data_IF_002108843055
#
_entry.id   IF_002108843055
#
_cell.length_a   1.000
_cell.length_b   1.000
_cell.length_c   1.000
_cell.angle_alpha   90.00
_cell.angle_beta   90.00
_cell.angle_gamma   90.00
#
_symmetry.space_group_name_H-M   'P 1'
#
loop_
_entity.id
_entity.type
_entity.pdbx_description
1 polymer ?
#
# COMPACT_ATOMS: atom_id res chain seq x y z
N UNK A 1 43.77 45.41 -51.01
CA UNK A 1 44.76 45.07 -49.86
C UNK A 1 43.97 45.19 -48.58
N UNK A 2 44.12 43.69 -48.42
CA UNK A 2 43.47 43.81 -46.76
C UNK A 2 43.68 43.63 -45.61
N UNK A 3 43.19 43.77 -44.37
CA UNK A 3 43.93 43.52 -42.83
C UNK A 3 42.82 42.89 -42.59
N UNK A 4 42.38 41.13 -42.31
CA UNK A 4 42.87 40.90 -40.86
C UNK A 4 42.39 41.54 -39.80
N UNK A 5 41.16 41.16 -39.18
CA UNK A 5 40.81 39.95 -37.92
C UNK A 5 40.98 40.27 -36.78
N UNK A 6 40.20 39.04 -36.06
CA UNK A 6 40.05 39.09 -34.76
C UNK A 6 39.83 39.83 -34.01
N UNK A 7 38.25 39.72 -32.63
CA UNK A 7 38.01 39.14 -32.03
C UNK A 7 36.69 39.08 -31.26
N UNK A 8 36.30 38.05 -30.60
CA UNK A 8 35.08 38.10 -29.23
C UNK A 8 34.03 38.70 -29.61
N UNK A 9 32.60 38.21 -28.99
CA UNK A 9 32.98 37.76 -28.04
C UNK A 9 31.15 36.92 -28.16
N UNK A 10 30.98 35.62 -28.55
CA UNK A 10 29.68 34.82 -28.50
C UNK A 10 29.03 35.54 -27.14
N UNK A 11 27.71 35.68 -26.51
CA UNK A 11 27.08 35.81 -25.72
C UNK A 11 25.83 34.73 -25.84
N UNK A 12 25.88 33.30 -26.20
CA UNK A 12 24.91 32.47 -25.97
C UNK A 12 23.38 33.03 -25.00
N UNK A 13 22.34 33.02 -25.63
CA UNK A 13 21.58 33.15 -25.40
C UNK A 13 20.50 32.12 -25.31
N UNK A 14 20.78 30.73 -25.16
CA UNK A 14 20.16 29.56 -25.06
C UNK A 14 18.33 29.77 -24.06
N UNK A 15 17.41 30.50 -24.56
CA UNK A 15 16.44 29.99 -23.53
C UNK A 15 16.02 28.28 -23.33
N UNK A 16 16.60 27.94 -22.36
CA UNK A 16 15.82 26.43 -21.59
C UNK A 16 14.50 26.87 -21.10
N UNK A 17 13.61 26.39 -21.56
CA UNK A 17 12.10 25.97 -21.74
C UNK A 17 12.77 24.91 -20.28
N UNK A 18 12.62 25.26 -19.31
CA UNK A 18 12.69 24.14 -17.86
C UNK A 18 11.24 24.21 -17.62
N UNK A 19 10.12 23.47 -18.65
CA UNK A 19 9.42 23.46 -18.07
C UNK A 19 8.88 22.28 -16.24
N UNK A 20 8.56 22.75 -15.32
CA UNK A 20 8.45 21.36 -14.55
C UNK A 20 7.55 20.47 -14.58
N UNK A 21 8.15 19.37 -15.03
CA UNK A 21 7.55 18.17 -15.18
C UNK A 21 7.18 17.65 -13.93
N UNK A 22 6.18 18.14 -13.27
CA UNK A 22 5.72 17.54 -12.40
C UNK A 22 4.93 16.08 -12.10
N UNK A 23 5.89 15.05 -11.94
CA UNK A 23 5.80 13.93 -11.50
C UNK A 23 4.83 13.57 -10.72
N UNK A 24 3.39 13.66 -10.61
CA UNK A 24 2.90 13.02 -9.50
C UNK A 24 2.67 11.49 -10.40
N UNK A 25 3.81 10.78 -9.77
CA UNK A 25 3.83 9.51 -9.47
C UNK A 25 2.89 8.77 -8.12
N UNK A 26 1.46 8.85 -8.69
CA UNK A 26 0.59 8.08 -7.93
C UNK A 26 1.07 6.81 -9.06
N UNK A 27 0.54 5.41 -8.16
CA UNK A 27 0.56 4.16 -8.58
C UNK A 27 -0.20 3.91 -9.67
N UNK A 28 -0.01 3.58 -10.97
CA UNK A 28 -0.50 3.65 -12.20
C UNK A 28 -1.13 2.51 -11.78
N UNK A 29 -2.82 2.35 -11.52
CA UNK A 29 -3.38 0.52 -11.76
C UNK A 29 -2.81 0.01 -12.92
N UNK A 30 -2.62 -0.79 -12.43
CA UNK A 30 -1.54 -1.93 -13.57
C UNK A 30 -2.94 -2.96 -13.59
N UNK A 31 -3.56 -2.64 -15.16
CA UNK A 31 -4.54 -3.51 -15.76
C UNK A 31 -4.30 -4.49 -16.69
N UNK A 32 -2.96 -4.52 -16.66
CA UNK A 32 -2.52 -5.88 -17.94
C UNK A 32 -0.79 -6.11 -17.50
N UNK A 33 -0.45 -7.67 -17.62
CA UNK A 33 0.88 -8.11 -17.13
C UNK A 33 1.33 -8.99 -18.48
N UNK A 34 2.41 -8.98 -18.58
CA UNK A 34 2.79 -10.52 -19.59
C UNK A 34 2.92 -11.60 -18.24
N UNK A 35 2.50 -12.98 -18.43
CA UNK A 35 2.89 -14.05 -18.29
C UNK A 35 3.58 -14.94 -19.34
N UNK A 36 4.05 -16.02 -18.99
CA UNK A 36 4.92 -17.00 -19.64
C UNK A 36 3.64 -18.02 -20.10
N UNK A 37 2.70 -17.48 -19.64
CA UNK A 37 1.34 -18.28 -20.29
C UNK A 37 0.86 -17.35 -21.37
N UNK A 38 1.55 -15.98 -21.28
CA UNK A 38 0.64 -15.33 -22.34
C UNK A 38 0.31 -13.78 -21.53
N UNK A 39 -1.12 -13.14 -22.07
CA UNK A 39 -1.28 -12.11 -22.17
C UNK A 39 -2.33 -11.52 -20.73
N UNK A 40 -1.90 -11.41 -19.50
CA UNK A 40 -3.19 -11.06 -18.60
C UNK A 40 -3.71 -9.31 -18.48
N UNK A 41 -5.15 -9.65 -18.54
CA UNK A 41 -5.76 -8.03 -18.33
C UNK A 41 -6.77 -8.18 -17.80
N UNK A 42 -7.40 -7.21 -16.96
CA UNK A 42 -8.24 -6.88 -16.43
C UNK A 42 -9.11 -5.91 -17.22
N UNK A 43 -10.45 -6.25 -17.14
CA UNK A 43 -11.57 -5.75 -18.14
C UNK A 43 -12.68 -5.80 -17.59
N UNK A 44 -13.37 -4.13 -17.79
CA UNK A 44 -14.85 -4.01 -16.91
C UNK A 44 -15.95 -4.75 -18.11
N UNK A 45 -16.66 -5.25 -17.41
CA UNK A 45 -17.66 -6.04 -18.62
C UNK A 45 -18.74 -4.87 -18.79
N UNK A 46 -19.55 -4.45 -17.91
CA UNK A 46 -20.30 -3.28 -17.96
C UNK A 46 -20.09 -2.17 -16.65
N UNK A 47 -20.79 -0.91 -16.19
CA UNK A 47 -20.43 -0.14 -15.49
C UNK A 47 -21.71 -0.29 -15.62
N UNK A 48 -23.42 -0.49 -14.43
CA UNK A 48 -24.43 -0.14 -14.55
C UNK A 48 -23.84 1.30 -13.35
N UNK A 49 -24.29 2.48 -14.87
CA UNK A 49 -23.77 3.82 -14.29
C UNK A 49 -25.19 4.31 -13.62
N UNK A 50 -26.02 3.45 -12.91
CA UNK A 50 -27.43 3.82 -12.50
C UNK A 50 -27.22 4.13 -10.85
N UNK A 51 -26.59 2.77 -10.46
CA UNK A 51 -26.58 2.84 -9.04
C UNK A 51 -25.13 3.46 -8.27
N UNK A 52 -24.07 3.57 -9.03
CA UNK A 52 -22.58 3.78 -8.53
C UNK A 52 -22.04 2.50 -7.35
N UNK A 53 -22.25 1.54 -8.03
CA UNK A 53 -21.54 0.24 -6.91
C UNK A 53 -20.96 -0.12 -8.31
N UNK A 54 -19.82 -0.44 -7.86
CA UNK A 54 -18.69 -0.91 -8.54
C UNK A 54 -19.24 -2.24 -9.99
N UNK A 55 -18.83 -1.79 -11.15
CA UNK A 55 -18.82 -2.92 -12.24
C UNK A 55 -18.43 -4.31 -11.98
N UNK A 56 -18.94 -4.98 -12.85
CA UNK A 56 -18.19 -6.64 -13.08
C UNK A 56 -16.86 -6.62 -13.61
N UNK A 57 -15.97 -6.94 -12.69
CA UNK A 57 -14.82 -7.21 -13.74
C UNK A 57 -14.30 -8.81 -13.94
N UNK A 58 -13.21 -8.77 -14.88
CA UNK A 58 -13.20 -10.31 -15.23
C UNK A 58 -11.02 -9.90 -15.19
N UNK A 59 -10.78 -11.08 -15.47
CA UNK A 59 -9.37 -11.39 -15.53
C UNK A 59 -9.41 -12.22 -16.67
N UNK A 60 -8.35 -11.72 -17.42
CA UNK A 60 -8.59 -12.37 -18.75
C UNK A 60 -7.16 -13.33 -19.70
N UNK A 61 -6.63 -14.21 -19.39
CA UNK A 61 -5.61 -15.09 -20.05
C UNK A 61 -5.82 -15.00 -21.70
N UNK A 62 -4.78 -13.93 -22.36
CA UNK A 62 -4.95 -14.25 -23.54
C UNK A 62 -6.72 -14.52 -24.34
N UNK A 63 -7.09 -13.57 -23.63
CA UNK A 63 -8.23 -12.69 -23.83
C UNK A 63 -9.80 -14.23 -23.43
N UNK A 64 -9.18 -15.23 -22.94
CA UNK A 64 -9.93 -15.95 -21.84
C UNK A 64 -10.46 -15.76 -20.57
N UNK A 65 -11.37 -15.66 -20.32
CA UNK A 65 -12.25 -15.76 -18.92
C UNK A 65 -11.56 -16.20 -17.86
N UNK A 66 -10.50 -16.13 -17.02
CA UNK A 66 -10.14 -17.27 -16.09
C UNK A 66 -10.67 -16.56 -14.71
N UNK A 67 -11.29 -15.33 -14.22
CA UNK A 67 -12.21 -15.12 -13.33
C UNK A 67 -12.65 -14.04 -13.35
N UNK A 68 -13.73 -13.76 -12.47
CA UNK A 68 -14.77 -12.61 -12.13
C UNK A 68 -14.82 -12.48 -10.93
N UNK A 69 -14.95 -10.95 -10.45
CA UNK A 69 -15.96 -10.93 -9.67
C UNK A 69 -16.82 -9.05 -9.58
N UNK A 70 -17.67 -9.31 -8.74
CA UNK A 70 -18.57 -8.04 -9.12
C UNK A 70 -18.22 -6.78 -7.87
N UNK A 71 -18.61 -5.73 -8.16
CA UNK A 71 -18.80 -4.61 -7.32
C UNK A 71 -17.22 -3.94 -6.30
N UNK A 72 -16.22 -4.28 -7.19
CA UNK A 72 -15.12 -4.33 -6.60
C UNK A 72 -13.90 -3.88 -7.57
N UNK A 73 -12.78 -3.12 -7.10
CA UNK A 73 -11.45 -2.26 -8.13
C UNK A 73 -11.15 -3.13 -8.11
N UNK A 74 -10.16 -4.56 -9.28
CA UNK A 74 -9.09 -5.17 -9.07
C UNK A 74 -7.70 -4.56 -9.96
N UNK A 75 -7.14 -4.76 -9.50
CA UNK A 75 -5.43 -4.29 -9.93
C UNK A 75 -4.65 -6.15 -9.99
N UNK A 76 -3.39 -5.76 -10.86
CA UNK A 76 -2.78 -6.74 -11.17
C UNK A 76 -1.16 -6.02 -10.22
N UNK A 77 -0.71 -6.62 -8.82
CA UNK A 77 -0.02 -5.97 -8.29
C UNK A 77 1.31 -6.80 -8.58
N UNK A 78 1.45 -8.10 -9.03
CA UNK A 78 2.30 -9.29 -9.38
C UNK A 78 2.48 -10.01 -10.11
N UNK A 79 3.07 -10.75 -11.00
CA UNK A 79 3.49 -11.53 -11.38
C UNK A 79 4.57 -12.25 -10.66
N UNK A 80 4.70 -13.83 -10.43
CA UNK A 80 5.54 -14.41 -9.69
C UNK A 80 5.97 -15.86 -10.16
N UNK A 81 6.84 -16.15 -10.82
CA UNK A 81 7.20 -17.08 -11.47
C UNK A 81 7.79 -18.54 -10.18
N UNK A 82 6.76 -19.44 -10.18
CA UNK A 82 7.02 -20.67 -9.07
C UNK A 82 7.29 -21.75 -10.39
N UNK A 83 8.12 -22.41 -10.41
CA UNK A 83 8.59 -24.16 -11.27
C UNK A 83 8.04 -23.84 -12.44
N UNK A 84 6.95 -24.39 -12.56
CA UNK A 84 6.39 -24.48 -14.03
C UNK A 84 4.95 -23.89 -14.03
N UNK A 85 4.75 -23.19 -12.64
CA UNK A 85 3.53 -22.17 -13.14
C UNK A 85 3.94 -21.00 -13.08
N UNK A 86 3.49 -19.82 -12.89
CA UNK A 86 2.70 -18.30 -12.30
C UNK A 86 1.69 -18.24 -11.09
N UNK A 87 2.18 -17.19 -10.40
CA UNK A 87 1.45 -16.92 -9.06
C UNK A 87 0.88 -15.30 -9.84
N UNK A 88 -0.33 -15.01 -9.60
CA UNK A 88 -0.60 -13.68 -10.03
C UNK A 88 -1.21 -13.09 -8.34
N UNK A 89 -0.59 -12.05 -8.01
CA UNK A 89 -1.41 -11.72 -7.03
C UNK A 89 -2.05 -10.32 -7.15
N UNK A 90 -3.25 -10.15 -6.81
CA UNK A 90 -3.99 -8.81 -7.64
C UNK A 90 -4.63 -8.32 -6.14
N UNK A 91 -4.71 -7.31 -6.27
CA UNK A 91 -5.68 -6.29 -4.96
C UNK A 91 -7.08 -6.12 -5.91
N UNK A 92 -7.81 -6.61 -4.16
CA UNK A 92 -9.10 -6.24 -4.74
C UNK A 92 -9.52 -5.16 -4.00
N UNK A 93 -10.66 -3.76 -3.97
CA UNK A 93 -11.15 -3.01 -2.98
C UNK A 93 -12.68 -2.69 -3.58
N UNK A 94 -13.23 -2.97 -2.53
CA UNK A 94 -14.93 -3.00 -2.63
C UNK A 94 -15.05 -1.60 -2.67
N UNK A 95 -14.65 -0.74 -2.71
CA UNK A 95 -14.45 0.71 -2.68
C UNK A 95 -15.48 1.43 -0.94
N UNK A 96 -15.58 2.52 -1.28
CA UNK A 96 -16.18 3.05 0.48
C UNK A 96 -14.72 3.59 1.07
N UNK A 97 -14.76 5.09 1.84
CA UNK A 97 -13.68 5.33 2.82
C UNK A 97 -13.63 4.60 3.72
N UNK A 98 -12.24 4.08 3.85
CA UNK A 98 -11.55 3.54 4.71
C UNK A 98 -11.55 1.85 4.72
N UNK A 99 -11.93 1.76 3.62
CA UNK A 99 -11.80 0.55 3.52
C UNK A 99 -10.11 -0.14 3.28
N UNK A 100 -9.69 -1.05 3.43
CA UNK A 100 -8.73 -1.87 2.80
C UNK A 100 -8.74 -2.56 2.13
N UNK A 101 -7.51 -2.52 1.02
CA UNK A 101 -7.92 -3.00 -0.17
C UNK A 101 -7.20 -4.65 0.40
N UNK A 102 -7.82 -5.82 0.28
CA UNK A 102 -8.02 -6.87 0.06
C UNK A 102 -7.12 -7.52 -0.85
N UNK A 103 -6.83 -8.95 -0.86
CA UNK A 103 -5.65 -9.31 -1.86
C UNK A 103 -6.12 -10.88 -2.23
N UNK A 104 -5.34 -11.61 -3.27
CA UNK A 104 -6.01 -12.67 -3.24
C UNK A 104 -5.26 -13.42 -4.91
N UNK A 105 -4.01 -14.55 -4.58
CA UNK A 105 -3.65 -15.26 -5.43
C UNK A 105 -4.35 -15.95 -6.67
N UNK A 106 -4.11 -15.98 -8.36
CA UNK A 106 -4.49 -16.75 -8.68
C UNK A 106 -3.03 -17.34 -9.42
N UNK A 107 -3.09 -18.76 -9.34
CA UNK A 107 -1.79 -19.51 -9.85
C UNK A 107 -2.18 -20.10 -11.66
N UNK A 108 -1.70 -19.78 -12.65
CA UNK A 108 -1.58 -20.52 -13.24
C UNK A 108 -0.64 -21.65 -13.84
N UNK A 109 -0.99 -22.41 -14.28
CA UNK A 109 -0.29 -23.64 -15.17
C UNK A 109 -0.92 -24.20 -16.55
N UNK A 110 0.19 -23.72 -17.51
CA UNK A 110 -0.43 -24.80 -18.49
C UNK A 110 -1.56 -26.02 -18.78
N UNK A 111 -2.12 -26.32 -19.74
CA UNK A 111 -3.71 -26.52 -19.50
C UNK A 111 -4.10 -27.31 -18.73
N UNK A 112 -3.33 -26.91 -17.37
CA UNK A 112 -4.63 -26.85 -16.27
C UNK A 112 -5.75 -25.68 -16.04
N UNK A 113 -6.75 -25.57 -15.38
CA UNK A 113 -7.63 -24.74 -14.51
C UNK A 113 -6.83 -23.83 -14.21
N UNK A 114 -7.17 -22.35 -13.96
CA UNK A 114 -6.70 -21.87 -12.84
C UNK A 114 -7.10 -21.79 -11.48
N UNK A 115 -6.04 -21.75 -10.47
CA UNK A 115 -6.70 -21.88 -9.00
C UNK A 115 -6.18 -20.75 -8.13
N UNK A 116 -7.68 -20.38 -7.73
CA UNK A 116 -7.64 -18.77 -7.07
C UNK A 116 -8.20 -19.40 -5.60
N UNK A 117 -7.05 -18.35 -5.05
CA UNK A 117 -6.91 -18.60 -3.38
C UNK A 117 -7.67 -17.95 -3.13
N UNK A 118 -8.11 -17.84 -1.44
CA UNK A 118 -8.57 -17.19 -0.67
C UNK A 118 -8.33 -15.74 -0.49
N UNK A 119 -9.21 -15.05 -0.52
CA UNK A 119 -8.98 -13.31 -0.17
C UNK A 119 -8.14 -13.28 1.10
N UNK A 120 -7.39 -12.46 1.61
CA UNK A 120 -6.77 -12.24 2.84
C UNK A 120 -6.83 -10.59 2.87
N UNK A 121 -6.11 -10.29 3.90
CA UNK A 121 -6.20 -9.05 4.32
C UNK A 121 -4.72 -8.04 4.83
N UNK A 122 -4.11 -7.64 4.46
CA UNK A 122 -2.91 -6.54 5.14
C UNK A 122 -2.88 -5.97 5.96
N UNK A 123 -2.90 -5.58 7.15
CA UNK A 123 -2.33 -4.41 7.93
C UNK A 123 -1.28 -3.57 7.16
N UNK A 124 -0.58 -3.52 6.42
CA UNK A 124 0.03 -2.65 5.51
C UNK A 124 -0.34 -2.21 4.71
N UNK A 125 -0.51 -0.80 4.13
CA UNK A 125 -0.97 -0.16 3.04
C UNK A 125 -0.41 -0.55 1.47
N UNK A 126 1.13 -0.93 1.58
CA UNK A 126 1.14 -1.75 0.63
C UNK A 126 2.07 -3.34 0.99
N UNK A 127 1.71 -4.01 0.15
CA UNK A 127 1.39 -5.45 0.07
C UNK A 127 3.01 -6.13 -0.76
N UNK A 128 3.83 -5.90 0.08
CA UNK A 128 5.34 -6.61 0.07
C UNK A 128 5.27 -8.20 0.19
N UNK A 129 6.14 -8.87 -1.64
CA UNK A 129 5.97 -10.45 -1.16
C UNK A 129 7.43 -10.47 -1.09
N UNK A 130 7.94 -11.73 -0.56
CA UNK A 130 9.09 -12.41 -0.27
C UNK A 130 8.76 -13.88 -1.11
N UNK A 131 9.83 -14.24 -1.96
CA UNK A 131 9.53 -15.19 -2.81
C UNK A 131 10.87 -16.22 -2.66
N UNK A 132 10.82 -17.51 -2.12
CA UNK A 132 11.79 -18.68 -1.50
C UNK A 132 11.65 -19.89 -2.25
N UNK A 133 12.46 -19.51 -3.40
CA UNK A 133 12.01 -20.75 -4.28
C UNK A 133 10.54 -21.03 -5.24
N UNK A 134 9.88 -21.90 -4.49
CA UNK A 134 8.17 -22.19 -4.80
C UNK A 134 7.24 -21.47 -3.70
N UNK A 135 7.85 -20.81 -2.97
CA UNK A 135 7.12 -20.19 -1.52
C UNK A 135 6.88 -18.65 -2.03
N UNK A 136 5.79 -18.42 -1.68
CA UNK A 136 5.54 -16.68 -1.79
C UNK A 136 4.98 -16.44 0.03
N UNK A 137 6.22 -15.14 0.29
CA UNK A 137 5.78 -15.07 1.66
C UNK A 137 5.33 -13.59 1.29
N UNK A 138 3.74 -13.23 2.21
CA UNK A 138 3.62 -11.95 2.39
C UNK A 138 3.25 -11.72 3.93
N UNK A 139 3.88 -10.52 4.03
CA UNK A 139 4.14 -9.62 5.64
C UNK A 139 2.23 -8.98 5.75
N UNK A 140 1.33 -9.56 6.66
CA UNK A 140 -0.11 -8.91 6.87
C UNK A 140 0.00 -8.07 7.73
N UNK A 141 1.71 -7.66 8.40
CA UNK A 141 1.42 -6.95 9.83
C UNK A 141 1.55 -7.35 10.77
N UNK A 142 0.59 -6.86 12.05
CA UNK A 142 0.78 -7.64 13.59
C UNK A 142 -0.90 -7.80 13.47
N UNK A 143 -0.96 -8.97 13.90
CA UNK A 143 -2.47 -8.96 14.85
C UNK A 143 -2.61 -9.39 15.58
N UNK A 144 -3.34 -8.94 16.90
CA UNK A 144 -3.33 -9.70 18.55
C UNK A 144 -2.05 -9.51 18.88
N UNK A 145 -1.31 -8.11 18.44
CA UNK A 145 0.05 -8.40 19.09
C UNK A 145 1.57 -9.28 18.50
N UNK A 146 0.92 -10.24 17.58
CA UNK A 146 1.67 -11.44 16.90
C UNK A 146 1.60 -11.12 15.53
N UNK A 147 3.46 -10.94 14.62
CA UNK A 147 3.39 -10.48 13.43
C UNK A 147 2.64 -11.99 12.61
N UNK A 148 1.78 -11.44 11.54
CA UNK A 148 0.89 -12.55 10.61
C UNK A 148 2.04 -12.83 9.26
N UNK A 149 2.23 -13.46 9.21
CA UNK A 149 3.31 -13.64 7.49
C UNK A 149 2.38 -15.11 6.77
N UNK A 150 1.78 -14.29 5.35
CA UNK A 150 1.10 -15.68 4.79
C UNK A 150 1.84 -16.26 4.36
N UNK A 151 2.32 -17.66 4.05
CA UNK A 151 2.73 -18.30 3.19
C UNK A 151 1.79 -19.21 2.09
N UNK A 152 2.24 -18.53 0.42
CA UNK A 152 1.16 -19.71 -0.16
C UNK A 152 2.25 -20.37 -1.40
N UNK A 153 2.06 -21.89 -1.15
CA UNK A 153 2.82 -22.86 -1.78
C UNK A 153 1.90 -23.67 -2.45
N UNK A 154 2.09 -24.14 -3.61
CA UNK A 154 1.22 -25.60 -4.50
C UNK A 154 -0.39 -25.48 -4.27
N UNK A 155 -0.81 -23.88 -4.43
CA UNK A 155 -2.26 -24.05 -4.55
C UNK A 155 -3.14 -23.20 -2.90
N UNK A 156 -2.03 -23.47 -1.79
CA UNK A 156 -2.22 -23.84 -0.38
C UNK A 156 -1.73 -22.01 0.45
N UNK A 157 -2.61 -21.66 0.67
CA UNK A 157 -2.56 -20.46 1.82
C UNK A 157 -2.32 -20.78 3.13
N UNK A 158 -1.24 -20.76 4.11
CA UNK A 158 -1.07 -20.66 5.35
C UNK A 158 -0.43 -19.80 5.97
N UNK A 159 -0.95 -19.25 7.34
CA UNK A 159 -0.76 -18.50 8.32
C UNK A 159 0.12 -18.48 9.34
N UNK A 160 1.75 -18.27 9.64
CA UNK A 160 2.72 -18.22 10.41
C UNK A 160 2.69 -16.91 11.08
N UNK A 161 2.52 -17.35 12.35
CA UNK A 161 2.46 -16.21 13.52
C UNK A 161 4.20 -16.17 14.46
N UNK A 162 4.16 -15.19 14.12
CA UNK A 162 5.77 -14.50 14.75
C UNK A 162 5.20 -13.60 16.24
N UNK A 163 5.61 -14.29 17.33
CA UNK A 163 5.99 -13.56 18.37
C UNK A 163 6.63 -12.79 18.66
N UNK A 164 7.23 -11.36 18.72
CA UNK A 164 8.26 -10.19 19.18
C UNK A 164 9.27 -10.97 20.40
N UNK A 165 10.17 -11.10 19.87
CA UNK A 165 11.44 -11.28 21.09
C UNK A 165 12.01 -10.13 21.69
N UNK A 166 11.38 -9.54 22.73
CA UNK A 166 11.89 -8.23 24.39
C UNK A 166 11.05 -7.40 23.22
N UNK A 167 11.55 -6.05 23.87
CA UNK A 167 11.08 -4.70 23.22
C UNK A 167 12.12 -4.38 22.35
N UNK A 168 11.41 -4.32 20.96
CA UNK A 168 11.82 -3.81 20.07
C UNK A 168 11.17 -2.65 19.43
N UNK A 169 11.66 -1.58 19.02
CA UNK A 169 11.84 -0.13 18.22
C UNK A 169 10.65 -0.19 17.33
N UNK A 170 9.52 0.35 16.72
CA UNK A 170 8.72 0.54 15.97
C UNK A 170 9.72 0.86 14.23
N UNK A 171 8.96 0.61 13.61
CA UNK A 171 9.69 0.92 11.93
C UNK A 171 9.62 2.30 12.31
N UNK A 172 10.34 2.83 11.52
CA UNK A 172 10.76 4.31 11.52
C UNK A 172 9.67 5.19 10.33
N UNK A 173 8.87 4.38 9.47
CA UNK A 173 8.15 4.99 8.63
C UNK A 173 6.68 4.68 9.23
N UNK A 174 6.28 3.80 10.17
CA UNK A 174 5.18 3.46 10.71
C UNK A 174 5.45 4.76 11.95
N UNK A 175 6.38 4.64 12.60
CA UNK A 175 6.30 5.55 13.84
C UNK A 175 5.80 7.14 13.41
N UNK A 176 6.96 7.46 12.17
CA UNK A 176 6.73 8.78 11.30
C UNK A 176 5.30 8.87 11.17
N UNK A 177 4.13 7.60 9.98
CA UNK A 177 2.93 8.07 9.80
C UNK A 177 2.43 7.99 10.71
N UNK A 178 2.55 7.22 12.33
CA UNK A 178 1.55 7.65 13.34
C UNK A 178 1.64 8.75 14.03
N UNK A 179 2.91 9.42 13.70
CA UNK A 179 2.94 10.56 14.15
C UNK A 179 2.52 11.91 13.38
N UNK A 180 2.71 11.71 11.96
CA UNK A 180 2.18 12.97 11.00
C UNK A 180 0.97 12.79 10.70
N UNK A 181 0.06 11.34 10.45
CA UNK A 181 -1.21 11.43 9.95
C UNK A 181 -2.29 11.12 11.20
N UNK A 182 -1.59 10.72 12.67
CA UNK A 182 -2.83 10.37 13.58
C UNK A 182 -2.48 11.73 14.75
N UNK A 183 -0.84 11.51 15.11
CA UNK A 183 -1.09 12.65 16.32
C UNK A 183 -0.92 14.18 15.83
N UNK A 184 -0.36 14.58 15.10
CA UNK A 184 -0.14 15.90 14.67
C UNK A 184 -1.61 16.56 14.27
N UNK A 185 -2.17 15.50 13.19
CA UNK A 185 -3.73 15.75 12.68
C UNK A 185 -4.70 15.98 13.77
N UNK A 186 -4.82 15.11 15.24
CA UNK A 186 -5.01 15.27 16.05
C UNK A 186 -5.30 16.52 17.07
N UNK A 187 -3.73 16.85 17.42
CA UNK A 187 -3.72 18.31 17.85
C UNK A 187 -4.00 19.59 16.87
N UNK A 188 -3.37 19.35 15.69
CA UNK A 188 -4.20 20.96 14.61
C UNK A 188 -5.87 20.48 14.22
N UNK A 189 -6.45 19.86 14.22
CA UNK A 189 -7.86 19.93 14.51
C UNK A 189 -8.64 20.33 15.85
N UNK A 190 -7.84 20.14 16.83
CA UNK A 190 -8.50 20.72 18.44
C UNK A 190 -9.69 19.90 19.01
N UNK A 191 -9.88 19.46 18.35
CA UNK A 191 -11.42 18.06 18.69
C UNK A 191 -10.44 17.51 20.07
N UNK A 192 -10.14 17.87 21.14
CA UNK A 192 -9.80 17.36 22.52
C UNK A 192 -10.22 16.18 23.45
N UNK A 193 -11.73 16.25 22.95
CA UNK A 193 -12.66 15.38 23.37
C UNK A 193 -12.49 14.14 22.68
N UNK A 194 -12.42 13.95 21.44
CA UNK A 194 -12.31 13.07 20.95
C UNK A 194 -11.05 11.96 20.92
N UNK A 195 -11.25 10.53 20.56
CA UNK A 195 -9.82 9.81 20.25
C UNK A 195 -9.13 10.36 19.22
N UNK A 196 -7.85 10.07 19.53
CA UNK A 196 -7.11 10.28 18.51
C UNK A 196 -7.45 9.17 16.61
N UNK A 197 -8.06 8.15 17.00
CA UNK A 197 -8.48 7.44 15.70
C UNK A 197 -9.90 8.47 15.15
N UNK A 198 -10.66 9.03 16.04
CA UNK A 198 -11.81 9.54 15.77
C UNK A 198 -11.47 11.05 14.96
N UNK A 199 -10.81 11.15 14.51
CA UNK A 199 -10.14 12.76 14.25
C UNK A 199 -10.69 12.52 12.27
N UNK A 200 -11.08 13.77 11.83
CA UNK A 200 -11.78 13.29 10.62
C UNK A 200 -11.72 13.18 9.27
N UNK A 201 -10.75 12.57 9.45
CA UNK A 201 -9.81 12.78 8.36
C UNK A 201 -9.51 10.78 7.88
N UNK A 202 -9.93 10.73 6.96
CA UNK A 202 -9.71 9.14 6.14
C UNK A 202 -8.62 8.85 6.54
N UNK A 203 -7.33 9.19 5.90
CA UNK A 203 -5.87 9.20 6.34
C UNK A 203 -5.55 8.80 7.67
N UNK A 204 -5.92 9.34 8.76
CA UNK A 204 -5.88 9.19 9.84
C UNK A 204 -6.21 7.81 10.70
N UNK A 205 -7.65 7.52 10.01
CA UNK A 205 -8.19 6.56 10.78
C UNK A 205 -7.89 5.13 9.79
N UNK A 206 -7.02 5.37 8.69
CA UNK A 206 -6.55 3.73 7.59
C UNK A 206 -5.01 4.13 8.55
N UNK A 207 -4.26 4.96 9.16
CA UNK A 207 -3.45 4.53 9.44
C UNK A 207 -2.89 4.58 10.93
N UNK A 208 -4.49 4.46 11.72
CA UNK A 208 -4.29 4.22 13.07
C UNK A 208 -4.81 2.71 13.00
N UNK A 209 -5.48 2.20 12.05
CA UNK A 209 -6.18 0.79 11.53
C UNK A 209 -5.34 -0.05 11.28
N UNK A 210 -3.99 0.25 10.36
CA UNK A 210 -3.02 -0.25 9.69
C UNK A 210 -2.36 -1.25 11.16
N UNK A 211 -1.89 0.13 11.99
CA UNK A 211 -0.99 0.38 13.41
C UNK A 211 -1.01 0.02 14.28
N UNK A 212 -2.60 -0.37 15.07
CA UNK A 212 -3.26 -0.41 16.16
C UNK A 212 -3.34 -1.69 17.04
N UNK A 213 -2.47 -2.53 16.15
CA UNK A 213 -2.37 -4.05 16.62
C UNK A 213 -0.70 -4.36 16.46
N UNK A 214 0.36 -3.05 16.30
CA UNK A 214 1.55 -3.52 16.84
C UNK A 214 2.23 -2.90 18.04
N UNK A 215 2.89 -4.33 18.58
CA UNK A 215 2.69 -4.30 20.01
C UNK A 215 4.25 -3.84 20.48
N UNK A 216 4.91 -2.46 19.29
CA UNK A 216 5.95 -1.50 19.32
C UNK A 216 5.54 -0.46 19.77
N UNK A 217 3.99 -0.47 19.64
CA UNK A 217 3.92 1.32 19.38
C UNK A 217 2.71 0.78 20.44
N UNK A 218 2.97 2.38 21.78
CA UNK A 218 2.40 2.63 22.74
C UNK A 218 1.43 3.50 22.90
N UNK A 219 0.09 2.52 21.78
CA UNK A 219 -1.19 3.44 21.71
C UNK A 219 -1.32 3.93 22.64
N UNK A 220 -1.59 3.34 23.83
CA UNK A 220 -2.03 3.85 25.58
C UNK A 220 -1.47 4.62 25.37
N UNK A 221 -0.41 5.06 26.23
CA UNK A 221 0.26 6.91 25.92
C UNK A 221 -0.07 7.66 24.85
N UNK A 222 -0.22 7.09 23.34
CA UNK A 222 -0.67 7.99 22.51
C UNK A 222 -1.87 8.67 22.73
N UNK A 223 -2.97 8.40 23.16
CA UNK A 223 -4.20 8.67 23.45
C UNK A 223 -4.13 9.67 24.55
N UNK A 224 -3.83 9.33 25.54
CA UNK A 224 -2.95 10.45 26.69
C UNK A 224 -2.13 11.80 26.26
N UNK A 225 -1.42 11.55 25.42
CA UNK A 225 -0.22 12.43 24.92
C UNK A 225 -1.55 13.47 23.91
N UNK A 226 -1.95 12.93 22.88
CA UNK A 226 -2.88 13.11 22.25
C UNK A 226 -3.64 14.46 22.76
N UNK A 227 -3.87 14.40 23.96
CA UNK A 227 -5.52 14.88 24.34
C UNK A 227 -4.56 15.85 25.43
N UNK A 228 -3.73 16.11 25.83
CA UNK A 228 -2.77 16.92 26.42
C UNK A 228 -1.90 18.07 25.16
N UNK A 229 -1.60 17.39 24.43
CA UNK A 229 -1.27 18.65 23.47
C UNK A 229 -2.33 18.99 22.41
N UNK A 230 -2.77 18.56 22.45
CA UNK A 230 -4.30 19.16 21.78
C UNK A 230 -4.77 20.21 23.01
N UNK A 231 -5.25 20.30 24.24
CA UNK A 231 -6.23 20.99 25.36
C UNK A 231 -4.55 22.20 25.41
N UNK A 232 -2.85 22.15 25.42
CA UNK A 232 -2.40 22.69 25.22
C UNK A 232 -2.15 23.57 23.79
N UNK A 233 -2.72 22.82 22.80
CA UNK A 233 -2.75 23.36 21.08
C UNK A 233 -1.29 23.86 20.85
N UNK A 234 -0.06 22.74 20.98
CA UNK A 234 1.07 22.39 20.93
C UNK A 234 1.41 20.80 20.38
N UNK A 235 1.98 20.56 19.53
CA UNK A 235 2.35 19.08 19.37
C UNK A 235 3.70 19.30 19.59
N UNK A 236 4.01 18.07 20.78
CA UNK A 236 5.22 17.39 20.85
C UNK A 236 6.37 17.21 19.32
N UNK A 237 7.88 17.45 19.13
CA UNK A 237 8.05 17.47 18.22
C UNK A 237 8.74 16.02 18.12
N UNK A 238 8.81 15.22 17.07
CA UNK A 238 9.03 14.26 16.53
C UNK A 238 9.88 13.10 17.17
N UNK A 239 11.16 13.70 17.22
CA UNK A 239 12.11 12.64 18.21
C UNK A 239 11.70 12.33 19.52
N UNK A 240 10.85 13.26 20.32
CA UNK A 240 9.99 12.74 21.38
C UNK A 240 9.06 12.23 21.63
N UNK A 241 8.24 12.58 20.74
CA UNK A 241 7.26 11.70 20.31
C UNK A 241 7.54 9.97 20.06
N UNK A 242 8.87 9.98 19.14
CA UNK A 242 9.11 8.84 18.63
C UNK A 242 9.83 7.92 19.90
N UNK A 243 10.23 8.54 20.87
CA UNK A 243 10.96 8.37 22.29
C UNK A 243 9.77 7.76 22.91
N UNK A 244 8.65 7.84 23.29
CA UNK A 244 7.45 7.61 23.95
C UNK A 244 6.65 6.91 23.32
N UNK A 245 6.39 6.82 22.28
CA UNK A 245 5.54 6.21 21.47
C UNK A 245 6.25 4.92 20.67
N UNK A 246 7.59 4.77 20.10
CA UNK A 246 8.07 3.74 19.43
C UNK A 246 8.97 3.40 20.05
N UNK A 247 9.55 3.20 21.33
CA UNK A 247 10.47 2.77 21.98
C UNK A 247 11.88 3.19 21.45
N UNK A 248 12.08 4.65 20.69
CA UNK A 248 13.52 4.69 19.88
C UNK A 248 13.67 5.87 20.96
#
# INVERSE_FOLDING_TARGET
>A
MPIQLERLNRLTLLLLLLSPVVFASGPELRLEADTRLGKLRIKDLALDEEEGLGGVRVVLLNGEEIHRREYTHLEIIKVLPVKDDEVVLLSENPGGSGTNDSHFFIQLRKGAAPVVSKTFDSQKGEVSTKQNGDSIEVDLGYHEGKRQILVYQNGKQTIRELTLKGKQAADEDDCKRLYENVYEAFVREGHCDSAPEDVRGMSTVRVYNELRHDPRLDLKSLNGLARRSCEEGKAMKYPEFRKKICGG
#
